data_IF_252077236466
#
_entry.id   IF_252077236466
#
_cell.length_a   1.000
_cell.length_b   1.000
_cell.length_c   1.000
_cell.angle_alpha   90.00
_cell.angle_beta   90.00
_cell.angle_gamma   90.00
#
_symmetry.space_group_name_H-M   'P 1'
#
loop_
_entity.id
_entity.type
_entity.pdbx_description
1 polymer ?
#
# COMPACT_ATOMS: atom_id res chain seq x y z
N UNK A 1 4.45 -4.66 14.98
CA UNK A 1 5.25 -4.62 13.83
C UNK A 1 4.64 -4.17 12.10
N UNK A 2 5.48 -3.60 11.40
CA UNK A 2 4.73 -3.33 10.31
C UNK A 2 4.42 -4.61 8.81
N UNK A 3 3.09 -4.54 8.48
CA UNK A 3 3.12 -5.73 7.61
C UNK A 3 2.81 -5.44 5.95
N UNK A 4 3.23 -6.23 5.49
CA UNK A 4 2.88 -5.97 4.06
C UNK A 4 1.02 -6.78 3.97
N UNK A 5 0.32 -5.94 3.28
CA UNK A 5 -1.22 -6.07 2.81
C UNK A 5 -1.54 -6.35 1.48
N UNK A 6 -0.31 -5.30 0.93
CA UNK A 6 -0.99 -5.67 -0.81
C UNK A 6 0.57 -5.34 -1.79
N UNK A 7 0.67 -5.23 -3.07
CA UNK A 7 1.58 -5.44 -3.53
C UNK A 7 1.53 -4.70 -4.62
N UNK A 8 1.15 -3.30 -4.84
CA UNK A 8 0.90 -2.46 -6.10
C UNK A 8 1.38 -2.80 -7.27
N UNK A 9 1.61 -2.93 -8.60
CA UNK A 9 2.24 -3.02 -9.53
C UNK A 9 2.86 -2.23 -10.11
N UNK A 10 2.57 -0.81 -9.57
CA UNK A 10 3.03 1.00 -10.05
C UNK A 10 2.88 1.64 -8.95
N UNK A 11 3.23 3.13 -8.84
CA UNK A 11 3.42 3.85 -8.04
C UNK A 11 1.98 4.62 -7.79
N UNK A 12 1.50 4.48 -8.61
CA UNK A 12 0.27 5.66 -8.95
C UNK A 12 -0.97 4.33 -8.20
N UNK A 13 -0.78 3.27 -8.48
CA UNK A 13 -1.86 2.24 -8.03
C UNK A 13 -1.97 2.26 -6.42
N UNK A 14 -0.06 2.42 -5.67
CA UNK A 14 -0.33 2.50 -4.16
C UNK A 14 -0.85 3.77 -4.00
N UNK A 15 -0.42 4.40 -4.28
CA UNK A 15 -1.11 6.10 -3.71
C UNK A 15 -2.10 6.22 -3.86
N UNK A 16 -3.27 5.32 -4.90
CA UNK A 16 -4.45 5.24 -4.65
C UNK A 16 -5.23 4.60 -3.91
N UNK A 17 -4.24 3.30 -3.62
CA UNK A 17 -4.61 2.59 -2.38
C UNK A 17 -4.26 3.28 -0.75
N UNK A 18 -3.37 3.77 -0.24
CA UNK A 18 -2.69 4.76 0.31
C UNK A 18 -3.48 5.20 0.89
N UNK A 19 -4.30 6.73 -0.57
CA UNK A 19 -5.43 7.20 -0.21
C UNK A 19 -6.58 7.36 0.41
N UNK A 20 -7.05 5.71 -0.20
CA UNK A 20 -8.10 4.83 0.38
C UNK A 20 -8.35 4.93 1.42
N UNK A 21 -7.07 3.92 2.38
CA UNK A 21 -6.63 3.56 3.64
C UNK A 21 -6.63 4.68 4.56
N UNK A 22 -5.72 5.78 4.02
CA UNK A 22 -5.57 6.89 5.19
C UNK A 22 -6.83 7.62 4.89
N UNK A 23 -7.97 7.44 4.11
CA UNK A 23 -9.03 7.98 4.28
C UNK A 23 -10.07 7.88 5.08
N UNK A 24 -9.85 6.22 5.80
CA UNK A 24 -10.74 5.67 6.85
C UNK A 24 -9.51 5.74 8.04
N UNK A 25 -8.49 6.61 8.23
CA UNK A 25 -7.83 6.68 9.49
C UNK A 25 -6.81 5.60 9.65
N UNK A 26 -6.71 4.98 8.77
CA UNK A 26 -5.21 3.68 8.64
C UNK A 26 -3.87 4.55 8.55
N UNK A 27 -2.59 3.91 9.46
CA UNK A 27 -1.85 4.27 9.12
C UNK A 27 -1.06 3.33 7.63
N UNK A 28 -0.38 4.25 7.00
CA UNK A 28 0.10 3.17 5.80
C UNK A 28 1.53 3.79 5.66
N UNK A 29 2.42 2.99 5.07
CA UNK A 29 3.56 2.72 4.52
C UNK A 29 3.92 2.48 3.01
N UNK A 30 4.20 3.13 2.25
CA UNK A 30 4.85 2.88 1.07
C UNK A 30 5.95 2.31 0.82
N UNK A 31 6.52 1.05 -0.01
CA UNK A 31 7.91 0.46 -0.02
C UNK A 31 7.95 0.16 -1.23
N UNK A 32 8.79 0.73 -2.28
CA UNK A 32 8.98 0.62 -3.92
C UNK A 32 10.04 -0.62 -3.34
N UNK A 33 9.66 -1.44 -4.70
CA UNK A 33 10.21 -2.97 -4.99
C UNK A 33 11.30 -2.52 -6.27
N UNK A 34 12.45 -1.90 -6.48
CA UNK A 34 13.35 -2.44 -7.49
C UNK A 34 14.24 -1.20 -7.68
N UNK A 35 14.62 -1.10 -8.67
CA UNK A 35 15.90 0.55 -8.66
C UNK A 35 14.93 1.41 -8.95
N UNK A 36 15.12 3.10 -8.49
CA UNK A 36 14.67 4.02 -9.12
C UNK A 36 14.68 4.10 -9.77
N UNK A 37 15.38 3.99 -10.71
CA UNK A 37 15.72 4.52 -11.74
C UNK A 37 15.11 3.74 -13.41
N UNK A 38 14.38 2.68 -12.74
CA UNK A 38 13.61 2.06 -13.98
C UNK A 38 12.40 2.33 -13.65
N UNK A 39 11.55 3.23 -14.93
CA UNK A 39 10.23 3.91 -14.93
C UNK A 39 8.78 3.28 -13.97
N UNK A 40 8.61 4.38 -13.67
CA UNK A 40 7.32 4.46 -13.00
C UNK A 40 6.49 2.99 -12.54
N UNK A 41 6.83 2.24 -13.07
CA UNK A 41 6.43 0.94 -13.18
C UNK A 41 6.58 -0.15 -12.36
N UNK A 42 7.61 0.69 -11.48
CA UNK A 42 7.95 -0.23 -10.01
C UNK A 42 7.08 -0.73 -9.26
N UNK A 43 6.98 -2.27 -8.78
CA UNK A 43 5.93 -2.43 -7.80
C UNK A 43 6.03 -1.89 -6.66
N UNK A 44 4.91 -1.47 -5.68
CA UNK A 44 5.47 -0.81 -4.56
C UNK A 44 4.11 -1.65 -3.22
N UNK A 45 5.50 -2.05 -2.81
CA UNK A 45 4.76 -2.35 -0.97
C UNK A 45 4.08 -1.99 -0.39
N UNK A 46 2.90 -1.91 -0.02
CA UNK A 46 1.49 -1.37 0.61
C UNK A 46 1.88 -1.93 2.21
N UNK A 47 2.14 -1.13 3.19
CA UNK A 47 2.31 -1.73 4.59
C UNK A 47 1.46 -0.94 5.67
N UNK A 48 0.86 -1.35 6.49
CA UNK A 48 0.36 -1.38 7.61
C UNK A 48 0.84 -1.82 9.56
N UNK A 49 0.35 -1.03 10.16
CA UNK A 49 0.34 -1.91 11.70
C UNK A 49 -0.29 -3.17 11.93
N UNK A 50 0.63 -3.83 12.21
CA UNK A 50 -0.11 -5.33 12.18
C UNK A 50 -1.43 -5.43 12.74
N UNK A 51 -1.49 -4.55 13.90
CA UNK A 51 -3.41 -4.41 14.33
C UNK A 51 -4.04 -3.79 13.64
N UNK A 52 -3.94 -3.38 12.55
CA UNK A 52 -4.94 -2.75 11.65
C UNK A 52 -4.81 -3.41 9.85
N UNK A 53 -4.43 -4.73 9.95
CA UNK A 53 -4.01 -5.56 8.92
C UNK A 53 -6.00 -6.05 8.05
N UNK A 54 -6.65 -6.42 9.16
CA UNK A 54 -8.10 -6.97 8.73
C UNK A 54 -8.76 -5.92 7.94
N UNK A 55 -8.61 -4.69 8.88
CA UNK A 55 -9.46 -3.79 8.22
C UNK A 55 -9.21 -3.15 6.92
N UNK A 56 -7.48 -3.14 6.62
CA UNK A 56 -6.82 -2.39 5.77
C UNK A 56 -7.13 -3.98 4.50
N UNK A 57 -7.81 -4.99 5.07
CA UNK A 57 -7.45 -5.91 3.57
C UNK A 57 -9.08 -5.81 3.30
N UNK A 58 -10.23 -5.64 4.31
CA UNK A 58 -11.48 -5.18 3.73
C UNK A 58 -11.87 -3.53 3.05
N UNK A 59 -11.10 -2.52 3.04
CA UNK A 59 -10.95 -1.78 2.34
C UNK A 59 -9.98 -1.96 0.90
N UNK A 60 -9.52 -2.60 1.17
CA UNK A 60 -8.83 -3.24 -0.32
C UNK A 60 -9.32 -3.91 -1.20
N UNK A 61 -10.57 -4.64 -0.79
CA UNK A 61 -11.36 -5.41 -1.21
C UNK A 61 -12.40 -4.83 -1.96
N UNK A 62 -12.87 -3.65 -0.85
CA UNK A 62 -13.86 -2.83 -1.88
C UNK A 62 -13.23 -1.96 -2.60
N UNK A 63 -12.85 -1.66 -2.68
CA UNK A 63 -12.17 -0.62 -4.35
C UNK A 63 -12.12 -0.93 -5.69
#
# INVERSE_FOLDING_TARGET
>A
MWTVVYIAPNKKQAEKLQQALTQEGLLVKLRNIGLPNVNDNASVEILVPESEVDEALEIINSV
#
